data_IF_907908689274
#
_entry.id   IF_907908689274
#
_cell.length_a   1.000
_cell.length_b   1.000
_cell.length_c   1.000
_cell.angle_alpha   90.00
_cell.angle_beta   90.00
_cell.angle_gamma   90.00
#
_symmetry.space_group_name_H-M   'P 1'
#
loop_
_entity.id
_entity.type
_entity.pdbx_description
1 polymer ?
#
# COMPACT_ATOMS: atom_id res chain seq x y z
N UNK A 1 45.41 -53.43 -3.97
CA UNK A 1 44.66 -53.56 -3.34
C UNK A 1 44.69 -53.39 -1.68
N UNK A 2 44.15 -52.55 -1.16
CA UNK A 2 42.78 -52.78 -0.49
C UNK A 2 42.04 -51.43 -0.16
N UNK A 3 40.58 -51.57 -0.39
CA UNK A 3 39.34 -51.00 -0.11
C UNK A 3 39.47 -49.67 0.83
N UNK A 4 39.77 -48.67 1.14
CA UNK A 4 39.55 -47.06 1.77
C UNK A 4 37.97 -46.94 1.84
N UNK A 5 37.52 -47.42 3.25
CA UNK A 5 35.58 -46.47 3.62
C UNK A 5 35.85 -45.11 4.10
N UNK A 6 35.51 -44.38 3.20
CA UNK A 6 35.49 -43.01 3.87
C UNK A 6 34.33 -43.16 4.34
N UNK A 7 34.06 -42.47 5.70
CA UNK A 7 32.65 -42.36 6.83
C UNK A 7 32.12 -40.82 6.06
N UNK A 8 31.38 -40.62 5.96
CA UNK A 8 30.16 -39.38 5.40
C UNK A 8 29.84 -39.07 6.68
N UNK A 9 30.25 -38.18 7.34
CA UNK A 9 29.98 -37.45 8.21
C UNK A 9 28.53 -36.64 7.86
N UNK A 10 27.50 -37.24 8.82
CA UNK A 10 26.18 -36.40 8.59
C UNK A 10 25.88 -35.12 8.50
N UNK A 11 25.57 -34.49 7.39
CA UNK A 11 25.05 -32.98 7.71
C UNK A 11 24.10 -32.51 8.11
N UNK A 12 24.26 -32.10 8.89
CA UNK A 12 22.85 -31.61 10.09
C UNK A 12 21.98 -30.75 8.89
N UNK A 13 20.41 -31.00 9.12
CA UNK A 13 19.49 -30.03 8.03
C UNK A 13 20.08 -28.43 7.69
N UNK A 14 20.59 -28.15 7.18
CA UNK A 14 21.29 -26.78 7.33
C UNK A 14 20.25 -26.76 5.88
N UNK A 15 19.99 -24.95 6.88
CA UNK A 15 19.39 -23.86 6.35
C UNK A 15 19.59 -23.64 4.71
N UNK A 16 19.13 -24.73 3.80
CA UNK A 16 19.65 -24.01 2.29
C UNK A 16 19.54 -22.41 1.83
N UNK A 17 20.55 -21.90 2.07
CA UNK A 17 20.65 -20.47 1.27
C UNK A 17 20.12 -20.55 0.01
N UNK A 18 18.78 -19.49 -0.24
CA UNK A 18 18.58 -18.92 -1.54
C UNK A 18 20.08 -18.67 -2.36
N UNK A 19 20.25 -19.75 -3.74
CA UNK A 19 20.93 -19.27 -4.27
C UNK A 19 20.31 -17.94 -5.28
N UNK A 20 21.05 -17.03 -5.50
CA UNK A 20 20.66 -15.61 -6.58
C UNK A 20 19.70 -16.04 -7.33
N UNK A 21 20.14 -16.99 -8.67
CA UNK A 21 19.34 -17.63 -9.68
C UNK A 21 18.30 -18.58 -9.79
N UNK A 22 17.95 -18.99 -7.98
CA UNK A 22 17.18 -19.73 -7.92
C UNK A 22 15.37 -19.11 -8.07
N UNK A 23 15.39 -18.00 -7.50
CA UNK A 23 13.97 -17.05 -8.01
C UNK A 23 14.06 -16.91 -9.00
N UNK A 24 14.90 -16.79 -10.36
CA UNK A 24 14.17 -16.17 -11.78
C UNK A 24 14.20 -17.46 -12.58
N UNK A 25 14.78 -18.30 -12.17
CA UNK A 25 14.84 -19.22 -13.33
C UNK A 25 13.77 -21.14 -13.04
N UNK A 26 12.79 -21.00 -12.46
CA UNK A 26 12.35 -22.62 -12.20
C UNK A 26 10.71 -22.35 -12.59
N UNK A 27 10.60 -23.20 -13.99
CA UNK A 27 9.80 -23.96 -14.48
C UNK A 27 8.19 -23.62 -15.15
N UNK A 28 7.47 -23.98 -15.97
CA UNK A 28 6.61 -23.72 -16.58
C UNK A 28 4.91 -24.12 -16.15
N UNK A 29 4.91 -23.57 -14.89
CA UNK A 29 3.25 -23.74 -14.60
C UNK A 29 3.20 -22.14 -14.20
N UNK A 30 2.58 -21.57 -14.59
CA UNK A 30 1.96 -19.70 -14.74
C UNK A 30 2.66 -19.30 -14.44
N UNK A 31 4.05 -18.82 -14.66
CA UNK A 31 4.85 -17.91 -14.42
C UNK A 31 4.37 -16.46 -14.31
N UNK A 32 4.69 -16.23 -12.88
CA UNK A 32 4.61 -14.99 -12.55
C UNK A 32 5.71 -13.83 -13.74
N UNK A 33 5.16 -13.06 -14.42
CA UNK A 33 5.38 -12.01 -15.81
C UNK A 33 6.16 -11.02 -14.59
N UNK A 34 7.22 -11.07 -14.21
CA UNK A 34 7.90 -10.04 -14.12
C UNK A 34 8.00 -9.19 -14.86
N UNK A 35 7.95 -7.28 -14.51
CA UNK A 35 8.90 -6.71 -15.36
C UNK A 35 10.13 -6.20 -14.71
N UNK A 36 11.16 -5.53 -15.33
CA UNK A 36 12.53 -5.89 -15.14
C UNK A 36 13.04 -5.23 -13.35
N UNK A 37 12.72 -4.62 -13.30
CA UNK A 37 12.42 -3.66 -12.46
C UNK A 37 12.30 -4.80 -10.96
N UNK A 38 10.72 -5.17 -10.80
CA UNK A 38 10.55 -6.27 -10.06
C UNK A 38 11.38 -7.46 -10.02
N UNK A 39 12.29 -7.72 -11.06
CA UNK A 39 13.14 -8.89 -11.19
C UNK A 39 14.44 -8.44 -9.99
N UNK A 40 15.12 -7.35 -10.50
CA UNK A 40 15.53 -6.48 -9.51
C UNK A 40 15.76 -6.52 -8.53
N UNK A 41 14.21 -6.45 -8.12
CA UNK A 41 14.20 -6.63 -6.77
C UNK A 41 14.42 -7.88 -6.37
N UNK A 42 13.83 -8.71 -7.05
CA UNK A 42 13.94 -10.18 -6.33
C UNK A 42 14.96 -10.67 -6.44
N UNK A 43 16.27 -10.17 -6.86
CA UNK A 43 17.95 -10.66 -7.03
C UNK A 43 18.15 -10.03 -5.76
N UNK A 44 18.05 -9.01 -5.58
CA UNK A 44 18.62 -7.90 -4.41
C UNK A 44 18.18 -8.35 -2.94
N UNK A 45 16.74 -8.57 -3.42
CA UNK A 45 15.87 -9.68 -2.17
C UNK A 45 16.71 -10.68 -1.65
N UNK A 46 16.61 -11.56 -2.27
CA UNK A 46 17.89 -12.92 -2.35
C UNK A 46 19.20 -12.64 -1.99
N UNK A 47 19.61 -11.42 -2.47
CA UNK A 47 21.25 -11.29 -1.68
C UNK A 47 21.43 -10.90 -0.73
N UNK A 48 20.16 -9.75 0.11
CA UNK A 48 20.07 -9.47 1.14
C UNK A 48 20.21 -11.01 2.41
N UNK A 49 18.92 -11.88 1.65
CA UNK A 49 18.27 -12.63 2.86
C UNK A 49 19.63 -13.79 3.14
N UNK A 50 20.86 -13.94 2.15
CA UNK A 50 21.94 -14.63 2.68
C UNK A 50 22.85 -14.11 3.67
N UNK A 51 22.56 -12.88 4.01
CA UNK A 51 23.28 -12.08 5.44
C UNK A 51 22.03 -11.74 6.34
N UNK A 52 21.30 -11.54 5.87
CA UNK A 52 20.15 -11.06 6.49
C UNK A 52 18.84 -11.77 7.14
N UNK A 53 18.14 -11.76 8.16
CA UNK A 53 16.79 -12.71 8.34
C UNK A 53 15.55 -11.90 8.10
N UNK A 54 15.68 -10.45 7.92
CA UNK A 54 14.54 -9.32 8.07
C UNK A 54 15.07 -8.19 6.96
N UNK A 55 14.14 -8.44 6.08
CA UNK A 55 14.39 -7.18 4.82
C UNK A 55 13.52 -6.57 4.62
N UNK A 56 13.28 -5.38 4.41
CA UNK A 56 12.00 -4.48 4.14
C UNK A 56 12.22 -3.74 2.92
N UNK A 57 11.42 -4.12 1.50
CA UNK A 57 11.30 -3.56 -0.11
C UNK A 57 10.46 -2.44 0.38
N UNK A 58 11.58 -1.52 -0.21
CA UNK A 58 10.30 -0.18 -0.44
C UNK A 58 10.32 -0.02 -2.41
N UNK A 59 8.83 -0.13 -2.51
CA UNK A 59 8.11 0.14 -3.88
C UNK A 59 7.29 0.92 -3.66
N UNK A 60 7.01 2.43 -4.69
CA UNK A 60 6.08 3.08 -4.66
C UNK A 60 4.50 2.40 -4.82
N UNK A 61 3.57 3.21 -4.63
CA UNK A 61 2.19 2.86 -4.89
C UNK A 61 2.21 3.19 -6.46
N UNK A 62 1.48 1.58 -6.51
CA UNK A 62 1.06 1.27 -8.71
C UNK A 62 2.32 1.05 -9.47
N UNK A 63 3.22 0.38 -8.76
CA UNK A 63 4.26 -0.55 -9.12
C UNK A 63 4.32 -1.97 -9.16
N UNK A 64 3.28 -2.47 -8.07
CA UNK A 64 2.75 -4.11 -8.21
C UNK A 64 3.82 -4.53 -7.08
N UNK A 65 3.74 -3.89 -6.00
CA UNK A 65 4.13 -4.94 -4.82
C UNK A 65 3.54 -5.93 -4.53
N UNK A 66 2.31 -6.13 -4.70
CA UNK A 66 1.69 -7.56 -4.78
C UNK A 66 2.32 -8.37 -5.37
N UNK A 67 2.61 -7.89 -6.95
CA UNK A 67 2.89 -8.75 -8.11
C UNK A 67 4.32 -9.29 -7.11
N UNK A 68 5.16 -8.84 -6.92
CA UNK A 68 6.57 -8.98 -6.42
C UNK A 68 6.15 -9.80 -4.75
N UNK A 69 5.31 -9.86 -4.08
CA UNK A 69 4.39 -10.82 -2.65
C UNK A 69 4.72 -11.69 -3.26
N UNK A 70 3.66 -11.80 -4.66
CA UNK A 70 2.78 -12.97 -4.98
C UNK A 70 4.57 -14.36 -5.51
N UNK A 71 5.00 -13.55 -6.21
CA UNK A 71 6.43 -14.32 -6.88
C UNK A 71 7.51 -14.76 -5.63
N UNK A 72 7.51 -13.82 -4.75
CA UNK A 72 8.23 -13.97 -3.22
C UNK A 72 7.67 -15.82 -3.21
N UNK A 73 6.51 -15.26 -2.57
CA UNK A 73 5.51 -16.40 -2.26
C UNK A 73 6.08 -17.56 -3.22
N UNK A 74 5.62 -18.14 -4.35
CA UNK A 74 5.62 -18.82 -5.05
C UNK A 74 6.97 -19.24 -5.57
N UNK A 75 8.15 -18.55 -5.46
CA UNK A 75 9.60 -18.98 -5.75
C UNK A 75 10.12 -19.84 -4.07
N UNK A 76 9.38 -19.38 -3.18
CA UNK A 76 10.02 -19.55 -1.46
C UNK A 76 8.77 -21.20 -1.56
N UNK A 77 7.88 -21.82 -2.04
CA UNK A 77 7.39 -22.95 -1.95
C UNK A 77 7.87 -23.42 -2.96
N UNK A 78 8.73 -23.55 -4.16
CA UNK A 78 9.37 -24.38 -4.89
C UNK A 78 10.34 -25.72 -4.14
N UNK A 79 10.59 -25.68 -3.38
CA UNK A 79 11.92 -26.33 -2.69
C UNK A 79 11.59 -27.34 -1.32
N UNK A 80 10.22 -27.55 -1.82
CA UNK A 80 8.93 -28.34 -0.71
C UNK A 80 8.15 -27.79 0.46
N UNK A 81 7.61 -28.71 0.93
CA UNK A 81 6.28 -27.93 1.96
C UNK A 81 7.02 -27.02 2.89
N UNK A 82 7.06 -25.63 2.52
CA UNK A 82 7.29 -24.37 3.91
C UNK A 82 5.91 -23.59 3.89
N UNK A 83 6.01 -23.22 5.32
CA UNK A 83 4.81 -22.29 5.55
C UNK A 83 5.23 -20.97 5.20
N UNK A 84 4.40 -20.14 4.77
CA UNK A 84 4.27 -18.99 4.11
C UNK A 84 3.19 -18.24 5.52
N UNK A 85 2.95 -17.15 6.18
CA UNK A 85 2.05 -16.12 6.47
C UNK A 85 2.81 -14.60 5.78
N UNK A 86 1.17 -14.62 5.87
CA UNK A 86 1.10 -13.19 4.89
C UNK A 86 -0.03 -11.97 5.76
N UNK A 87 1.01 -11.06 6.02
CA UNK A 87 0.01 -10.59 7.08
C UNK A 87 -0.04 -8.71 6.87
N UNK A 88 -1.55 -9.02 6.71
CA UNK A 88 -2.01 -7.73 6.39
C UNK A 88 -2.59 -7.09 7.99
N UNK A 89 -2.61 -5.24 7.31
CA UNK A 89 -2.98 -4.66 8.29
C UNK A 89 -4.34 -4.29 8.54
N UNK A 90 -5.23 -4.44 7.49
CA UNK A 90 -6.67 -4.84 7.54
C UNK A 90 -7.07 -6.12 6.74
N UNK A 91 -8.64 -6.09 7.78
CA UNK A 91 -9.06 -7.60 7.07
C UNK A 91 -9.60 -7.77 5.35
N UNK A 92 -9.83 -6.19 5.00
CA UNK A 92 -10.17 -6.09 3.69
C UNK A 92 -9.13 -6.38 2.20
N UNK A 93 -7.55 -6.50 2.76
CA UNK A 93 -6.76 -6.73 2.09
C UNK A 93 -6.46 -8.62 2.15
N UNK A 94 -7.00 -9.18 3.21
CA UNK A 94 -6.73 -10.49 2.94
C UNK A 94 -7.42 -11.48 1.77
N UNK A 95 -8.34 -11.14 1.37
CA UNK A 95 -9.61 -11.17 0.06
C UNK A 95 -8.22 -11.15 -1.39
N UNK A 96 -7.56 -9.75 -1.18
CA UNK A 96 -7.15 -9.24 -2.71
C UNK A 96 -5.68 -9.60 -2.49
N UNK A 97 -5.17 -9.90 -1.53
CA UNK A 97 -3.81 -10.71 -1.70
C UNK A 97 -4.32 -12.86 -1.85
N UNK A 98 -5.06 -13.06 -1.31
CA UNK A 98 -5.61 -14.53 -1.46
C UNK A 98 -6.13 -14.66 -3.13
N UNK A 99 -6.69 -13.94 -3.81
CA UNK A 99 -6.67 -13.65 -5.05
C UNK A 99 -5.78 -13.40 -5.67
N UNK A 100 -4.57 -12.73 -5.20
CA UNK A 100 -3.38 -11.69 -6.20
C UNK A 100 -2.99 -13.18 -6.11
N UNK A 101 -2.28 -14.37 -5.29
CA UNK A 101 -1.51 -15.29 -5.06
C UNK A 101 -1.76 -16.46 -5.45
N UNK A 102 -3.27 -16.63 -5.84
CA UNK A 102 -4.03 -17.68 -6.18
C UNK A 102 -3.75 -17.18 -7.87
N UNK A 103 -4.17 -16.17 -9.00
CA UNK A 103 -3.95 -15.82 -9.73
C UNK A 103 -2.47 -16.11 -10.23
N UNK A 104 -1.38 -16.59 -9.84
CA UNK A 104 -0.10 -16.80 -10.02
C UNK A 104 0.24 -18.65 -9.46
N UNK A 105 -1.35 -19.61 -9.26
CA UNK A 105 -1.00 -20.75 -9.48
C UNK A 105 -0.85 -21.52 -7.89
N UNK A 106 -0.63 -20.59 -7.25
CA UNK A 106 -0.24 -20.86 -6.17
C UNK A 106 -1.46 -21.21 -5.07
N UNK A 107 -1.39 -22.77 -4.91
CA UNK A 107 -2.60 -23.20 -4.37
C UNK A 107 -2.45 -22.60 -2.63
N UNK A 108 -3.90 -22.18 -2.11
CA UNK A 108 -4.01 -21.86 -0.75
C UNK A 108 -4.53 -22.53 0.18
N UNK A 109 -5.05 -23.99 -0.87
CA UNK A 109 -5.15 -25.05 0.35
C UNK A 109 -4.33 -25.97 1.07
N UNK A 110 -3.62 -26.17 0.66
CA UNK A 110 -2.67 -27.07 0.65
C UNK A 110 -2.01 -27.12 2.44
N UNK A 111 -2.91 -25.57 2.69
CA UNK A 111 -2.11 -25.24 4.13
C UNK A 111 -1.02 -24.39 4.49
N UNK A 112 0.09 -24.85 3.31
CA UNK A 112 1.46 -23.96 2.86
C UNK A 112 0.85 -22.01 3.14
N UNK A 113 -0.03 -21.90 2.76
CA UNK A 113 0.26 -20.15 2.70
C UNK A 113 -1.39 -19.75 3.71
N UNK A 114 -0.65 -19.00 4.57
CA UNK A 114 -2.09 -18.31 5.20
C UNK A 114 -1.91 -16.89 5.46
N UNK A 115 -3.26 -16.51 4.81
CA UNK A 115 -2.85 -14.84 5.04
C UNK A 115 -4.03 -14.57 6.09
N UNK A 116 -3.90 -13.22 6.89
CA UNK A 116 -4.44 -13.12 7.95
C UNK A 116 -4.15 -11.77 8.46
N UNK A 117 -5.18 -10.88 8.90
CA UNK A 117 -4.70 -9.91 9.54
C UNK A 117 -4.00 -9.98 10.40
N UNK A 118 -3.55 -9.04 10.73
CA UNK A 118 -2.76 -8.65 12.39
C UNK A 118 -3.38 -8.98 13.59
N UNK A 119 -4.82 -8.03 13.74
CA UNK A 119 -5.71 -8.37 14.25
C UNK A 119 -6.39 -9.62 14.55
N UNK A 120 -6.72 -10.60 13.69
CA UNK A 120 -6.77 -11.75 13.99
C UNK A 120 -5.71 -12.55 14.35
N UNK A 121 -4.93 -12.58 13.74
CA UNK A 121 -3.50 -13.14 14.35
C UNK A 121 -2.96 -12.70 15.74
N UNK A 122 -3.29 -11.93 16.21
CA UNK A 122 -3.54 -11.31 17.75
C UNK A 122 -3.41 -12.20 18.80
N UNK A 123 -5.35 -12.69 18.18
CA UNK A 123 -6.20 -13.15 18.94
C UNK A 123 -5.84 -14.48 18.92
N UNK A 124 -5.35 -15.37 18.05
CA UNK A 124 -5.17 -16.83 17.25
C UNK A 124 -4.00 -16.72 17.30
N UNK A 125 -2.95 -16.52 18.16
CA UNK A 125 -1.51 -16.80 18.43
C UNK A 125 -1.46 -18.52 18.54
N UNK A 126 -2.32 -18.59 19.61
CA UNK A 126 -2.20 -20.30 20.36
C UNK A 126 -2.80 -21.56 19.34
N UNK A 127 -3.68 -20.60 18.99
CA UNK A 127 -4.87 -22.00 17.98
C UNK A 127 -3.50 -22.00 16.69
N UNK A 128 -2.47 -20.90 16.45
CA UNK A 128 -1.66 -21.92 14.70
C UNK A 128 -0.84 -22.26 15.38
N UNK A 129 -0.89 -23.81 14.78
CA UNK A 129 -0.18 -24.57 15.43
C UNK A 129 1.61 -24.42 14.87
N UNK A 130 1.14 -24.75 13.26
CA UNK A 130 2.21 -24.42 12.44
C UNK A 130 2.90 -23.01 12.38
N UNK A 131 4.71 -22.90 12.84
CA UNK A 131 5.46 -21.82 12.75
C UNK A 131 5.90 -22.12 11.20
N UNK A 132 6.02 -20.23 10.36
CA UNK A 132 5.65 -20.07 9.41
C UNK A 132 7.64 -20.18 9.16
N UNK A 133 8.21 -20.55 8.28
CA UNK A 133 9.87 -20.35 7.77
C UNK A 133 9.67 -18.79 7.22
N UNK A 134 8.56 -18.13 6.18
CA UNK A 134 8.84 -16.87 5.80
C UNK A 134 7.00 -16.08 6.57
N UNK A 135 7.28 -15.22 7.10
CA UNK A 135 6.42 -13.88 7.24
C UNK A 135 6.20 -12.80 6.17
N UNK A 136 5.52 -12.62 5.59
CA UNK A 136 5.73 -11.61 4.71
C UNK A 136 4.27 -10.04 5.07
N UNK A 137 4.92 -8.94 5.81
CA UNK A 137 4.02 -7.74 6.24
C UNK A 137 3.65 -6.76 5.15
N UNK A 138 2.34 -7.08 4.88
CA UNK A 138 2.30 -5.65 3.31
C UNK A 138 1.93 -4.35 4.16
N UNK A 139 1.79 -3.53 3.31
CA UNK A 139 2.06 -2.39 4.05
C UNK A 139 2.99 -2.06 5.60
N UNK A 140 4.11 -2.91 5.67
CA UNK A 140 5.08 -2.42 6.42
C UNK A 140 5.25 -1.89 7.70
N UNK A 141 5.38 -0.23 6.87
CA UNK A 141 5.48 0.93 7.52
C UNK A 141 4.59 0.77 8.86
N UNK A 142 3.28 -0.13 9.17
CA UNK A 142 2.89 -0.34 10.15
C UNK A 142 3.32 -1.10 11.14
N UNK A 143 4.22 -1.93 10.74
CA UNK A 143 5.37 -3.22 11.96
C UNK A 143 5.45 -2.53 12.67
N UNK A 144 6.06 -1.31 13.28
CA UNK A 144 6.67 -0.92 14.33
C UNK A 144 5.40 -0.68 15.64
N UNK A 145 3.73 -1.10 15.40
CA UNK A 145 3.10 -1.32 16.56
C UNK A 145 3.46 -2.45 17.30
N UNK A 146 3.47 -2.42 18.53
CA UNK A 146 3.66 -3.41 19.38
C UNK A 146 3.10 -4.72 19.10
N UNK A 147 1.82 -4.90 18.45
CA UNK A 147 0.76 -6.23 18.10
C UNK A 147 2.20 -6.68 16.69
N UNK A 148 2.74 -6.43 15.83
CA UNK A 148 3.77 -6.84 15.07
C UNK A 148 4.92 -6.98 15.78
N UNK A 149 5.40 -6.58 16.64
CA UNK A 149 7.05 -6.75 17.08
C UNK A 149 6.69 -8.20 17.90
N UNK A 150 5.54 -8.75 18.52
CA UNK A 150 5.22 -9.86 19.17
C UNK A 150 5.63 -10.91 17.83
N UNK A 151 5.42 -10.91 16.15
CA UNK A 151 5.69 -12.08 15.58
C UNK A 151 7.48 -12.02 15.31
N UNK A 152 8.39 -11.48 15.58
CA UNK A 152 9.64 -11.38 15.63
C UNK A 152 10.04 -12.65 17.10
N UNK A 153 9.09 -12.10 18.43
CA UNK A 153 9.50 -13.38 19.23
C UNK A 153 8.86 -14.56 19.09
N UNK A 154 7.83 -14.53 18.59
CA UNK A 154 6.96 -15.73 18.14
C UNK A 154 7.79 -16.81 17.32
N UNK A 155 8.54 -16.44 16.23
CA UNK A 155 8.67 -16.92 14.94
C UNK A 155 10.39 -16.38 14.72
N UNK A 156 11.00 -16.34 15.59
CA UNK A 156 12.37 -16.74 15.86
C UNK A 156 13.32 -17.26 14.97
N UNK A 157 13.17 -18.62 13.93
CA UNK A 157 13.43 -18.71 12.73
C UNK A 157 12.81 -18.91 11.30
N UNK A 158 12.17 -17.97 11.55
CA UNK A 158 11.55 -17.44 10.27
C UNK A 158 12.05 -16.05 9.63
N UNK A 159 12.06 -16.38 8.11
CA UNK A 159 12.87 -14.83 7.20
C UNK A 159 11.34 -14.18 7.44
N UNK A 160 11.80 -12.77 7.66
CA UNK A 160 10.86 -11.80 7.71
C UNK A 160 11.14 -10.87 6.25
N UNK A 161 9.86 -10.39 5.52
CA UNK A 161 9.63 -9.46 4.38
C UNK A 161 8.69 -8.94 4.64
N UNK A 162 9.57 -6.84 4.68
CA UNK A 162 8.06 -5.99 4.76
C UNK A 162 8.57 -4.78 3.43
N UNK A 163 7.02 -5.38 3.58
CA UNK A 163 6.79 -4.93 1.98
C UNK A 163 5.89 -3.04 2.49
N UNK A 164 6.95 -2.15 1.46
CA UNK A 164 5.79 -0.64 2.06
C UNK A 164 6.17 0.39 0.69
N UNK A 165 5.60 1.13 0.69
CA UNK A 165 5.78 2.69 -0.23
C UNK A 165 6.55 3.39 0.41
N UNK A 166 6.61 3.34 1.74
CA UNK A 166 7.30 4.26 2.46
C UNK A 166 8.07 3.93 3.85
N UNK A 167 9.82 3.44 4.10
CA UNK A 167 9.89 3.05 4.34
C UNK A 167 9.80 3.83 6.19
N UNK A 168 9.29 4.65 6.22
CA UNK A 168 9.63 5.59 7.25
C UNK A 168 8.40 5.94 7.81
N UNK A 169 8.61 6.20 9.57
CA UNK A 169 6.93 6.82 9.96
C UNK A 169 7.13 7.94 10.32
N UNK A 170 5.81 8.96 11.26
CA UNK A 170 5.82 10.48 10.97
C UNK A 170 6.72 10.60 12.92
N UNK A 171 7.06 9.30 13.67
CA UNK A 171 8.05 9.37 14.54
C UNK A 171 9.84 9.84 14.60
N UNK A 172 9.88 9.83 13.05
CA UNK A 172 11.83 9.63 12.88
C UNK A 172 11.91 8.03 13.45
N UNK A 173 11.57 7.24 13.83
CA UNK A 173 11.87 5.51 14.36
C UNK A 173 12.38 4.98 12.77
N UNK A 174 12.81 4.77 12.48
CA UNK A 174 13.36 3.84 11.34
C UNK A 174 12.76 2.28 11.40
N UNK A 175 13.03 1.83 10.09
CA UNK A 175 12.73 0.48 9.58
C UNK A 175 13.61 -0.55 10.70
N UNK A 176 14.83 0.16 10.95
CA UNK A 176 15.77 -0.71 11.64
C UNK A 176 15.84 -0.97 12.95
N UNK A 177 14.61 -1.22 14.01
CA UNK A 177 14.08 -1.36 14.72
C UNK A 177 13.59 -3.13 14.69
N UNK A 178 13.04 -3.26 13.31
CA UNK A 178 12.73 -4.96 13.13
C UNK A 178 12.91 -5.21 11.71
N UNK A 179 13.75 -4.62 11.43
CA UNK A 179 14.36 -4.98 9.49
C UNK A 179 15.82 -4.62 9.89
N UNK A 180 16.46 -5.74 9.33
CA UNK A 180 18.04 -5.59 9.45
C UNK A 180 18.70 -4.83 8.23
N UNK A 181 17.76 -5.13 7.02
CA UNK A 181 18.07 -4.66 5.27
C UNK A 181 17.05 -3.64 4.64
N UNK A 182 17.14 -2.82 3.66
CA UNK A 182 15.92 -2.45 3.02
C UNK A 182 16.95 -2.09 1.71
N UNK A 183 15.78 -2.90 0.55
CA UNK A 183 15.83 -2.84 -0.60
C UNK A 183 14.93 -1.85 -1.34
N UNK A 184 15.77 -0.71 -1.78
CA UNK A 184 14.53 0.70 -2.50
C UNK A 184 14.85 -0.19 -4.19
N UNK A 185 13.51 0.18 -4.96
CA UNK A 185 13.22 0.58 -5.78
C UNK A 185 13.93 1.71 -6.53
N UNK A 186 13.19 1.94 -8.05
CA UNK A 186 13.11 3.41 -8.27
C UNK A 186 12.58 3.84 -7.76
N UNK A 187 13.10 5.35 -7.69
CA UNK A 187 12.53 6.67 -7.02
C UNK A 187 11.32 6.57 -8.09
N UNK A 188 9.86 7.65 -7.68
CA UNK A 188 8.83 7.88 -8.43
C UNK A 188 9.20 8.59 -10.00
N UNK A 189 10.02 9.87 -9.55
CA UNK A 189 10.52 10.30 -10.88
C UNK A 189 11.10 9.51 -11.75
N UNK A 190 12.16 7.89 -11.17
CA UNK A 190 12.01 7.55 -12.74
C UNK A 190 11.31 6.84 -12.67
N UNK A 191 10.47 6.08 -12.30
CA UNK A 191 9.25 5.06 -12.83
C UNK A 191 8.51 5.87 -13.92
N UNK A 192 7.87 7.38 -13.58
CA UNK A 192 7.64 8.11 -14.28
C UNK A 192 8.54 8.59 -15.77
N UNK A 193 9.65 8.76 -15.52
CA UNK A 193 10.63 8.88 -16.59
C UNK A 193 10.14 7.60 -17.79
N UNK A 194 10.33 6.64 -17.08
CA UNK A 194 10.61 4.85 -17.66
C UNK A 194 8.78 4.62 -17.90
N UNK A 195 7.98 5.63 -17.72
CA UNK A 195 6.52 5.11 -17.95
C UNK A 195 6.01 4.27 -17.75
N UNK A 196 6.28 3.89 -16.29
CA UNK A 196 5.42 3.05 -15.50
C UNK A 196 4.57 3.48 -14.69
N UNK A 197 4.45 5.01 -14.19
CA UNK A 197 3.43 5.53 -13.78
C UNK A 197 3.17 6.97 -14.71
N UNK A 198 2.04 7.24 -14.25
CA UNK A 198 1.72 8.45 -15.25
C UNK A 198 2.47 9.53 -14.88
N UNK A 199 3.25 10.59 -15.52
CA UNK A 199 2.84 12.03 -15.01
C UNK A 199 2.17 13.04 -14.17
N UNK A 200 1.82 13.70 -13.90
CA UNK A 200 1.44 14.64 -12.90
C UNK A 200 1.23 16.19 -13.07
N UNK A 201 0.57 16.65 -12.91
CA UNK A 201 0.20 18.23 -13.03
C UNK A 201 -0.10 18.13 -11.20
N UNK A 202 0.48 18.99 -10.64
CA UNK A 202 0.56 19.73 -9.03
C UNK A 202 0.27 20.89 -9.08
N UNK A 203 -1.33 21.42 -8.18
CA UNK A 203 -2.19 22.52 -8.35
C UNK A 203 -1.66 22.50 -6.88
N UNK A 204 -1.97 23.36 -5.97
CA UNK A 204 -1.91 24.14 -5.03
C UNK A 204 -2.50 25.29 -4.31
N UNK A 205 -2.96 25.55 -3.00
CA UNK A 205 -3.24 26.35 -2.47
C UNK A 205 -1.91 27.17 -2.64
N UNK A 206 -2.66 29.17 -2.34
CA UNK A 206 -1.38 29.78 -2.25
C UNK A 206 -0.60 30.14 -1.15
N UNK A 207 0.46 30.17 -0.58
CA UNK A 207 1.29 30.18 0.43
C UNK A 207 0.41 32.20 1.15
N UNK A 208 0.18 31.91 2.07
CA UNK A 208 -0.72 33.16 3.21
C UNK A 208 -1.77 33.38 2.54
N UNK A 209 -2.59 32.33 2.20
CA UNK A 209 -4.06 32.31 1.67
C UNK A 209 -4.95 32.05 2.73
N UNK A 210 -6.28 32.45 2.35
CA UNK A 210 -6.91 32.11 3.87
C UNK A 210 -7.06 30.59 3.99
N UNK A 211 -6.89 29.82 2.44
CA UNK A 211 -6.93 28.61 3.50
C UNK A 211 -5.89 27.84 4.25
N UNK A 212 -4.95 28.42 3.90
CA UNK A 212 -3.63 27.92 4.44
C UNK A 212 -3.58 28.44 6.05
N UNK A 213 -4.22 29.77 6.24
CA UNK A 213 -4.45 30.02 7.53
C UNK A 213 -4.87 29.11 8.44
N UNK A 214 -6.01 29.08 7.29
CA UNK A 214 -7.01 27.63 8.55
C UNK A 214 -6.34 26.61 8.43
N UNK A 215 -5.24 25.67 8.00
CA UNK A 215 -4.87 24.54 7.90
C UNK A 215 -3.70 25.00 9.07
N UNK A 216 -3.40 26.30 9.01
CA UNK A 216 -1.91 26.35 9.92
C UNK A 216 -2.63 26.66 11.64
N UNK A 217 -3.78 27.26 11.55
CA UNK A 217 -4.44 26.66 12.98
C UNK A 217 -4.53 26.19 13.33
N UNK A 218 -4.54 24.57 12.51
CA UNK A 218 -4.45 23.04 13.19
C UNK A 218 -3.83 22.98 14.40
N UNK A 219 -3.80 22.91 15.87
CA UNK A 219 -3.02 22.92 16.61
C UNK A 219 -3.18 21.17 17.61
N UNK A 220 -4.28 20.94 17.45
CA UNK A 220 -4.52 19.07 17.91
C UNK A 220 -3.91 17.73 17.41
N UNK A 221 -3.62 17.18 18.21
CA UNK A 221 -3.18 15.95 17.23
C UNK A 221 -3.85 14.54 17.56
N UNK A 222 -4.00 13.98 17.19
CA UNK A 222 -4.70 12.51 17.30
C UNK A 222 -3.18 11.42 18.15
N UNK A 223 -3.95 10.32 18.65
CA UNK A 223 -2.78 9.45 19.14
C UNK A 223 -1.95 8.90 18.13
N UNK A 224 -2.37 8.81 16.90
CA UNK A 224 -1.46 8.46 15.68
C UNK A 224 -0.22 9.83 15.48
N UNK A 225 -0.45 11.23 16.14
CA UNK A 225 0.38 11.84 15.65
C UNK A 225 -0.15 13.20 14.85
N UNK A 226 -0.98 12.34 14.02
CA UNK A 226 -1.73 13.55 12.55
C UNK A 226 -2.95 14.72 13.80
N UNK A 227 -3.05 15.40 12.79
CA UNK A 227 -4.06 16.56 13.14
C UNK A 227 -5.27 15.91 13.50
N UNK A 228 -5.96 16.16 14.42
CA UNK A 228 -7.03 15.80 15.13
C UNK A 228 -8.60 15.80 14.14
N UNK A 229 -9.13 14.57 14.01
CA UNK A 229 -10.06 14.83 12.94
C UNK A 229 -11.25 15.76 13.46
N UNK A 230 -11.31 16.16 14.58
CA UNK A 230 -12.89 16.62 14.92
C UNK A 230 -12.52 18.48 14.36
N UNK A 231 -11.23 18.76 14.73
CA UNK A 231 -10.72 19.96 14.55
C UNK A 231 -10.11 20.27 13.22
N UNK A 232 -9.84 19.41 12.22
CA UNK A 232 -9.86 19.73 11.36
C UNK A 232 -11.33 19.30 10.51
N UNK A 233 -12.60 18.96 11.09
CA UNK A 233 -14.04 18.54 10.69
C UNK A 233 -14.60 19.74 10.85
N UNK A 234 -14.12 20.63 11.88
CA UNK A 234 -14.62 22.03 12.40
C UNK A 234 -14.18 23.26 11.47
N UNK A 235 -12.75 23.09 11.38
CA UNK A 235 -12.22 23.98 10.29
C UNK A 235 -12.41 24.01 8.72
N UNK A 236 -12.76 22.32 8.06
CA UNK A 236 -12.83 22.36 6.94
C UNK A 236 -14.43 22.10 6.62
N UNK A 237 -15.01 21.18 7.02
CA UNK A 237 -16.02 21.03 6.52
C UNK A 237 -17.72 22.33 6.89
N UNK A 238 -16.73 23.31 5.69
CA UNK A 238 -17.49 24.41 5.76
C UNK A 238 -18.14 24.78 4.82
N UNK A 239 -19.70 25.15 4.25
CA UNK A 239 -19.70 25.42 3.10
C UNK A 239 -18.97 25.95 1.89
N UNK A 240 -18.54 27.45 2.45
CA UNK A 240 -17.63 27.93 1.77
C UNK A 240 -16.30 27.47 1.09
N UNK A 241 -15.23 26.47 2.24
CA UNK A 241 -14.38 25.26 1.92
C UNK A 241 -14.58 24.26 1.13
N UNK A 242 -16.16 23.61 0.83
CA UNK A 242 -16.55 22.70 0.16
C UNK A 242 -16.73 23.42 -1.11
N UNK A 243 -17.15 24.69 -1.25
CA UNK A 243 -17.25 25.61 -2.62
C UNK A 243 -16.03 25.51 -3.58
N UNK A 244 -15.00 26.04 -2.55
CA UNK A 244 -13.67 26.13 -2.72
C UNK A 244 -12.88 25.04 -3.22
N UNK A 245 -12.96 23.56 -2.91
CA UNK A 245 -12.91 22.49 -3.41
C UNK A 245 -13.67 22.17 -4.96
N UNK A 246 -14.53 22.25 -4.70
CA UNK A 246 -15.37 22.35 -6.38
C UNK A 246 -15.32 23.06 -7.61
N UNK A 247 -14.56 24.58 -7.07
CA UNK A 247 -13.76 25.62 -7.75
C UNK A 247 -12.78 25.08 -8.24
N UNK A 248 -12.10 24.36 -7.22
CA UNK A 248 -10.44 23.36 -8.07
C UNK A 248 -10.55 22.91 -8.82
N UNK A 249 -12.09 21.75 -9.04
CA UNK A 249 -12.20 20.58 -9.44
C UNK A 249 -12.64 20.95 -11.29
N UNK A 250 -13.40 22.71 -11.32
CA UNK A 250 -13.39 23.07 -12.44
C UNK A 250 -12.57 23.65 -12.98
N UNK A 251 -11.62 24.04 -12.22
CA UNK A 251 -10.84 24.95 -12.96
C UNK A 251 -9.54 24.37 -13.68
N UNK A 252 -9.18 22.78 -13.00
CA UNK A 252 -8.11 22.45 -12.75
C UNK A 252 -8.14 20.42 -13.50
N UNK A 253 -9.60 20.30 -13.24
CA UNK A 253 -10.06 18.63 -13.51
C UNK A 253 -11.36 18.24 -14.09
N UNK A 254 -12.17 19.78 -15.03
CA UNK A 254 -13.18 19.61 -15.26
C UNK A 254 -13.34 18.41 -16.08
N UNK A 255 -14.60 17.76 -16.10
CA UNK A 255 -14.67 16.29 -16.74
C UNK A 255 -13.80 15.31 -16.79
N UNK A 256 -13.26 15.49 -15.64
CA UNK A 256 -12.24 14.05 -15.36
C UNK A 256 -12.90 13.30 -14.51
N UNK A 257 -12.53 12.01 -14.12
CA UNK A 257 -12.81 10.93 -13.27
C UNK A 257 -11.52 11.06 -12.31
N UNK A 258 -12.44 10.92 -10.61
CA UNK A 258 -11.37 11.82 -9.89
C UNK A 258 -11.83 10.69 -8.11
N UNK A 259 -10.55 10.87 -7.45
CA UNK A 259 -10.85 10.35 -5.86
C UNK A 259 -10.63 11.94 -5.37
N UNK A 260 -11.88 12.11 -4.04
CA UNK A 260 -11.59 13.15 -3.28
C UNK A 260 -11.46 12.83 -1.73
N UNK A 261 -10.22 13.09 -1.47
CA UNK A 261 -10.04 12.76 0.24
C UNK A 261 -10.81 13.19 1.16
N UNK A 262 -11.47 13.27 2.26
CA UNK A 262 -12.50 14.00 3.28
C UNK A 262 -11.69 13.95 4.35
N UNK A 263 -11.97 14.93 5.60
CA UNK A 263 -11.80 14.76 6.94
C UNK A 263 -12.27 13.35 7.70
N UNK A 264 -13.69 13.69 7.85
CA UNK A 264 -14.82 13.10 8.05
C UNK A 264 -16.01 12.12 7.03
N UNK A 265 -16.66 11.47 7.45
CA UNK A 265 -17.84 10.80 7.31
C UNK A 265 -18.68 11.91 6.46
N UNK A 266 -18.88 12.69 7.42
CA UNK A 266 -20.04 13.97 7.51
C UNK A 266 -19.25 14.96 6.27
N UNK A 267 -17.79 15.62 5.94
CA UNK A 267 -17.06 16.45 5.39
C UNK A 267 -17.13 15.56 4.13
N UNK A 268 -17.04 14.16 3.98
CA UNK A 268 -17.32 12.95 2.49
C UNK A 268 -18.51 13.41 2.34
N UNK A 269 -19.55 13.42 2.66
CA UNK A 269 -21.34 13.62 2.18
C UNK A 269 -21.15 15.02 1.98
N UNK A 270 -21.24 16.34 2.51
CA UNK A 270 -21.42 17.41 2.39
C UNK A 270 -20.41 17.85 1.04
N UNK A 271 -19.20 17.22 0.65
CA UNK A 271 -18.88 17.29 -0.35
C UNK A 271 -19.70 16.63 -1.76
N UNK A 272 -19.80 15.34 -1.66
CA UNK A 272 -20.30 14.79 -2.78
C UNK A 272 -22.09 15.08 -2.74
N UNK A 273 -22.62 15.62 -2.10
CA UNK A 273 -23.81 16.28 -2.01
C UNK A 273 -23.49 17.48 -2.65
N UNK A 274 -22.83 18.37 -2.07
CA UNK A 274 -22.78 19.99 -3.12
C UNK A 274 -21.95 19.82 -4.44
N UNK A 275 -21.15 18.64 -4.99
CA UNK A 275 -20.67 18.28 -5.97
C UNK A 275 -21.88 17.64 -6.70
N UNK A 276 -22.52 16.84 -6.53
CA UNK A 276 -23.91 16.25 -7.53
C UNK A 276 -24.68 17.48 -7.53
N UNK A 277 -25.20 18.53 -6.23
CA UNK A 277 -25.96 19.19 -6.27
C UNK A 277 -25.51 20.39 -7.80
N UNK A 278 -24.28 20.31 -8.14
CA UNK A 278 -23.57 21.15 -8.87
C UNK A 278 -23.68 20.49 -10.60
N UNK A 279 -24.44 19.32 -10.52
CA UNK A 279 -24.18 18.76 -11.55
C UNK A 279 -22.99 17.50 -11.88
N UNK A 280 -22.15 17.41 -11.26
CA UNK A 280 -21.18 16.60 -11.40
C UNK A 280 -21.50 15.36 -10.51
N UNK A 281 -20.91 13.51 -11.23
CA UNK A 281 -21.60 12.98 -10.47
C UNK A 281 -20.92 12.49 -9.63
N UNK A 282 -20.95 13.19 -8.33
CA UNK A 282 -20.25 12.26 -6.94
C UNK A 282 -20.90 11.33 -5.70
N UNK A 283 -20.17 10.35 -5.41
CA UNK A 283 -20.73 10.05 -4.34
C UNK A 283 -20.00 9.67 -3.04
N UNK A 284 -19.89 10.03 -1.80
CA UNK A 284 -19.33 9.08 -0.73
C UNK A 284 -19.55 7.89 -0.18
N UNK A 285 -18.03 7.64 0.18
CA UNK A 285 -18.34 5.99 0.43
C UNK A 285 -17.26 5.78 2.00
N UNK A 286 -17.75 5.33 2.69
CA UNK A 286 -17.07 5.56 4.25
C UNK A 286 -16.82 4.24 4.75
N UNK A 287 -16.04 3.91 5.89
CA UNK A 287 -16.32 2.80 6.66
C UNK A 287 -17.51 2.17 6.92
N UNK A 288 -18.77 3.09 6.95
CA UNK A 288 -19.91 2.34 7.40
C UNK A 288 -21.16 2.07 6.20
N UNK A 289 -20.62 2.42 4.76
CA UNK A 289 -21.01 1.79 3.64
C UNK A 289 -21.05 0.42 3.71
N UNK A 290 -22.29 0.09 3.67
CA UNK A 290 -22.63 -1.45 3.65
C UNK A 290 -21.75 -2.18 2.43
N UNK A 291 -21.26 -3.43 2.78
CA UNK A 291 -20.47 -3.90 1.66
C UNK A 291 -20.72 -4.53 0.32
N UNK A 292 -22.00 -4.63 -0.20
CA UNK A 292 -22.89 -4.59 -1.46
C UNK A 292 -22.67 -3.14 -2.20
N UNK A 293 -23.44 -2.50 -1.17
CA UNK A 293 -23.48 -0.80 -1.73
C UNK A 293 -22.16 -0.02 -1.92
N UNK A 294 -21.21 -0.60 -1.43
CA UNK A 294 -19.65 -0.26 -1.80
C UNK A 294 -19.36 -0.73 -2.99
N UNK A 295 -19.78 -2.38 -2.75
CA UNK A 295 -19.37 -2.66 -4.54
C UNK A 295 -20.25 -2.20 -5.82
N UNK A 296 -21.28 -2.41 -5.66
CA UNK A 296 -22.13 -0.89 -6.78
C UNK A 296 -21.15 -0.08 -6.85
N UNK A 297 -20.84 0.99 -5.51
CA UNK A 297 -20.29 2.34 -6.00
C UNK A 297 -19.05 2.07 -6.62
N UNK A 298 -18.19 1.34 -6.17
CA UNK A 298 -17.03 0.85 -6.64
C UNK A 298 -17.02 0.76 -8.36
N UNK A 299 -17.91 -0.36 -8.40
CA UNK A 299 -18.51 -0.74 -9.78
C UNK A 299 -18.80 0.45 -10.99
N UNK A 300 -20.03 1.37 -10.40
CA UNK A 300 -20.59 2.64 -10.93
C UNK A 300 -18.91 3.95 -11.19
N UNK A 301 -18.32 3.94 -10.49
CA UNK A 301 -17.22 4.51 -10.59
C UNK A 301 -16.44 4.18 -11.88
N UNK A 302 -16.01 2.63 -11.68
CA UNK A 302 -15.20 2.09 -12.98
C UNK A 302 -16.21 1.96 -14.16
N UNK A 303 -17.14 2.10 -14.37
CA UNK A 303 -17.67 2.29 -15.51
C UNK A 303 -17.83 3.85 -15.78
N UNK A 304 -17.96 4.45 -14.79
CA UNK A 304 -17.89 6.28 -15.41
C UNK A 304 -19.23 7.26 -15.48
N UNK A 305 -20.23 6.32 -14.47
CA UNK A 305 -21.67 6.76 -14.27
C UNK A 305 -21.35 7.32 -12.93
N UNK A 306 -20.40 7.29 -12.05
CA UNK A 306 -19.92 8.04 -11.24
C UNK A 306 -18.72 8.78 -11.41
N UNK A 307 -18.52 9.91 -11.26
CA UNK A 307 -17.52 10.53 -11.85
C UNK A 307 -16.53 11.72 -10.44
N UNK A 308 -16.60 11.28 -9.59
CA UNK A 308 -15.65 11.44 -8.64
C UNK A 308 -16.70 10.62 -6.96
N UNK A 309 -15.28 9.97 -6.86
CA UNK A 309 -15.72 9.22 -5.15
C UNK A 309 -14.86 10.15 -4.33
N UNK A 310 -15.67 10.26 -3.44
CA UNK A 310 -15.41 10.92 -2.25
C UNK A 310 -15.32 9.90 -0.68
N UNK A 311 -14.01 9.90 -0.26
CA UNK A 311 -13.34 9.16 0.50
C UNK A 311 -13.64 9.17 1.82
N UNK A 312 -13.63 8.30 2.74
CA UNK A 312 -12.44 8.83 4.14
C UNK A 312 -11.57 7.21 4.58
N UNK A 313 -10.49 7.53 4.17
CA UNK A 313 -9.65 6.36 4.84
C UNK A 313 -10.07 5.11 4.33
N UNK A 314 -10.55 4.84 3.18
CA UNK A 314 -11.56 3.57 1.94
C UNK A 314 -10.59 3.10 1.35
N UNK A 315 -10.05 3.85 1.02
CA UNK A 315 -9.19 3.76 -0.49
C UNK A 315 -7.95 4.04 -0.49
N UNK A 316 -7.70 4.47 0.83
CA UNK A 316 -5.50 4.38 1.23
C UNK A 316 -5.06 2.98 0.76
N UNK A 317 -5.53 2.36 1.03
CA UNK A 317 -4.69 0.97 0.51
C UNK A 317 -6.62 -0.58 0.08
N UNK A 318 -5.62 -0.86 -0.98
CA UNK A 318 -6.71 -1.94 -1.98
C UNK A 318 -7.44 -1.34 -3.23
N UNK A 319 -7.66 -0.50 -2.94
CA UNK A 319 -8.86 0.03 -4.47
C UNK A 319 -7.87 0.39 -6.15
N UNK A 320 -8.01 -0.70 -6.38
CA UNK A 320 -7.80 -0.40 -7.90
C UNK A 320 -8.77 0.05 -8.84
N UNK A 321 -8.29 1.13 -9.42
CA UNK A 321 -8.95 1.97 -10.44
C UNK A 321 -7.87 2.75 -11.36
N UNK A 322 -6.89 2.20 -12.16
CA UNK A 322 -6.18 3.18 -12.72
C UNK A 322 -6.28 4.45 -13.64
N UNK A 323 -7.29 3.96 -14.06
CA UNK A 323 -8.13 5.23 -14.90
C UNK A 323 -8.63 6.60 -13.76
N UNK A 324 -7.97 6.92 -13.05
CA UNK A 324 -8.76 8.30 -11.82
C UNK A 324 -7.63 9.27 -12.55
N UNK A 325 -8.19 10.30 -12.84
CA UNK A 325 -7.16 11.20 -14.10
C UNK A 325 -7.02 12.66 -13.19
N UNK A 326 -7.72 12.60 -11.66
CA UNK A 326 -7.47 13.35 -10.73
C UNK A 326 -7.66 13.16 -9.62
N UNK A 327 -6.77 13.28 -8.50
CA UNK A 327 -7.03 13.34 -7.33
C UNK A 327 -6.96 14.74 -6.50
N UNK A 328 -8.13 14.42 -5.68
CA UNK A 328 -8.21 15.86 -4.68
C UNK A 328 -7.94 15.68 -3.29
N UNK A 329 -6.98 16.44 -2.64
CA UNK A 329 -6.90 16.37 -1.21
C UNK A 329 -7.15 17.45 -0.41
N UNK A 330 -8.35 16.99 0.12
CA UNK A 330 -9.17 18.10 0.55
C UNK A 330 -8.75 18.01 2.73
N UNK A 331 -8.07 16.90 3.05
CA UNK A 331 -7.45 16.18 4.36
C UNK A 331 -6.13 16.83 4.36
N UNK A 332 -5.81 17.68 5.34
CA UNK A 332 -4.54 17.96 5.29
C UNK A 332 -3.99 16.81 6.60
N UNK A 333 -2.43 16.21 6.54
CA UNK A 333 -1.95 14.93 7.42
C UNK A 333 -0.72 15.44 7.44
N UNK A 334 -0.02 15.34 8.61
CA UNK A 334 1.84 14.74 8.72
C UNK A 334 2.31 13.79 8.41
N UNK A 335 1.38 12.70 8.03
CA UNK A 335 2.04 11.48 7.13
C UNK A 335 2.60 10.95 6.06
N UNK A 336 3.71 11.11 5.98
CA UNK A 336 3.96 11.00 4.11
C UNK A 336 3.42 10.14 3.62
N UNK A 337 3.16 8.64 4.64
CA UNK A 337 2.95 7.59 4.04
C UNK A 337 1.43 7.59 3.47
N UNK A 338 0.80 8.87 4.28
CA UNK A 338 -1.03 8.71 3.77
C UNK A 338 -1.14 9.59 2.74
N UNK A 339 -0.33 10.83 2.64
CA UNK A 339 -0.03 11.44 1.33
C UNK A 339 0.37 10.86 0.27
N UNK A 340 1.65 9.91 0.15
CA UNK A 340 1.96 8.87 -1.14
C UNK A 340 0.96 7.72 -1.20
N UNK A 341 0.39 7.88 -0.50
CA UNK A 341 -0.64 6.46 -1.24
C UNK A 341 -1.36 7.08 -1.61
N UNK A 342 -2.30 8.29 -0.96
CA UNK A 342 -3.33 9.12 -2.11
C UNK A 342 -2.56 9.64 -3.08
N UNK A 343 -1.94 10.47 -3.17
CA UNK A 343 -1.12 10.73 -4.92
C UNK A 343 -1.26 9.50 -5.47
N UNK A 344 -0.39 8.65 -5.03
CA UNK A 344 -0.20 7.45 -5.74
C UNK A 344 -1.73 6.65 -6.61
N UNK A 345 -2.26 7.00 -6.23
CA UNK A 345 -4.06 5.82 -6.86
C UNK A 345 -3.79 7.19 -8.05
N UNK A 346 -3.39 8.69 -8.51
CA UNK A 346 -3.44 8.91 -9.60
C UNK A 346 -2.71 8.50 -10.07
N UNK A 347 -1.35 7.93 -9.85
CA UNK A 347 -0.25 7.83 -10.73
C UNK A 347 -0.18 6.25 -11.72
N UNK A 348 -1.14 5.87 -11.10
CA UNK A 348 -1.15 4.48 -12.15
C UNK A 348 -1.35 4.88 -13.61
N UNK A 349 -0.97 3.91 -14.59
CA UNK A 349 -1.48 4.09 -16.37
C UNK A 349 -2.39 3.17 -16.00
N UNK A 350 -2.96 3.74 -16.91
CA UNK A 350 -4.20 3.17 -18.00
C UNK A 350 -4.48 3.80 -18.82
N UNK A 351 -4.97 2.54 -20.20
CA UNK A 351 -5.16 3.36 -21.93
C UNK A 351 -5.89 4.61 -21.68
N UNK A 352 -5.55 5.68 -22.58
CA UNK A 352 -6.11 6.83 -22.69
C UNK A 352 -6.05 7.99 -21.57
N UNK A 353 -5.22 7.42 -20.56
CA UNK A 353 -4.44 8.67 -19.42
C UNK A 353 -2.88 8.72 -19.61
N UNK A 354 -3.07 10.03 -20.11
CA UNK A 354 -1.09 10.59 -20.27
C UNK A 354 -1.13 11.00 -18.59
N UNK A 355 -2.11 12.18 -18.38
CA UNK A 355 -1.36 13.09 -16.92
C UNK A 355 -2.62 12.66 -15.83
N UNK A 356 -2.35 12.99 -14.53
CA UNK A 356 -2.93 13.09 -13.67
C UNK A 356 -2.68 14.52 -12.74
N UNK A 357 -4.05 14.75 -12.41
CA UNK A 357 -4.21 15.85 -11.67
C UNK A 357 -3.67 15.81 -10.23
N UNK A 358 -3.24 16.37 -9.55
CA UNK A 358 -2.81 16.13 -8.25
C UNK A 358 -3.66 17.36 -7.72
N UNK A 359 -4.51 18.08 -6.82
CA UNK A 359 -5.32 18.97 -6.48
C UNK A 359 -4.89 19.29 -5.15
N UNK A 360 -4.38 20.08 -4.30
CA UNK A 360 -4.10 19.92 -3.38
C UNK A 360 -4.46 21.14 -2.28
N UNK A 361 -5.54 21.16 -2.02
CA UNK A 361 -6.43 22.03 -1.27
C UNK A 361 -5.99 22.65 -0.40
N UNK A 362 -5.09 21.70 0.50
CA UNK A 362 -4.15 21.77 2.24
C UNK A 362 -3.08 22.34 2.15
N UNK A 363 -2.84 22.44 1.09
CA UNK A 363 -0.86 22.97 0.99
C UNK A 363 0.20 21.88 1.60
N UNK A 364 -0.29 20.34 1.36
CA UNK A 364 0.71 19.47 1.74
C UNK A 364 2.27 18.87 1.39
N UNK A 365 2.24 20.24 0.09
CA UNK A 365 3.70 20.41 -0.62
C UNK A 365 4.45 21.23 0.40
N UNK A 366 3.77 21.80 1.39
CA UNK A 366 5.00 22.66 2.20
C UNK A 366 5.36 21.80 3.70
N UNK A 367 4.75 20.89 3.82
CA UNK A 367 5.38 19.79 4.80
C UNK A 367 5.85 18.39 3.95
N UNK A 368 5.68 17.95 2.96
CA UNK A 368 6.49 17.15 2.06
C UNK A 368 7.42 17.60 0.98
N UNK A 369 6.92 18.65 0.36
CA UNK A 369 7.52 18.77 -0.86
C UNK A 369 6.98 18.29 -1.90
N UNK A 370 7.49 18.49 -3.32
CA UNK A 370 7.26 17.59 -4.74
C UNK A 370 7.66 16.46 -4.86
#
# INVERSE_FOLDING_TARGET
EPLSFVKSAGEAPGTRALVPGALIENDMAKTVCLHDYQKDIMRRLSEEWLTHRSVMVQMPTGTGKTHVLAAVVSSFLTDGKRTVWIVAHRRELVAQIEETVAKYGTSLTDGCIRVMSIQWLTRHYDDVVEKPELVIIDEAHHAQARTYRILWSRCPEAKFLGLTATPCRMGRSGFTDLFDSLVCSWSVAEFIRKGWLSSFDYVSIRANSREQRLIDSLEKRGADGDYQIREMNDVLNRHTSIERLYRSVLEYADGKKGIVYAVSIDHARNIAAYYSGKGLDAAAIDSHTPTAERGRMVGDFKTGRIKVLVNVDVFSEGFDCPDVEFVQMARPTLSLAKYLQQAGRGLRKSVGKETCVLIDNVGLYRVFGL
#
